data_IF_345139882253
#
_entry.id   IF_345139882253
#
_cell.length_a   1.000
_cell.length_b   1.000
_cell.length_c   1.000
_cell.angle_alpha   90.00
_cell.angle_beta   90.00
_cell.angle_gamma   90.00
#
_symmetry.space_group_name_H-M   'P 1'
#
loop_
_entity.id
_entity.type
_entity.pdbx_description
1 polymer ?
#
# COMPACT_ATOMS: atom_id res chain seq x y z
N UNK A 1 7.30 -12.15 -3.53
CA UNK A 1 7.55 -11.30 -5.01
C UNK A 1 7.85 -9.78 -4.84
N UNK A 2 8.67 -9.33 -5.14
CA UNK A 2 8.71 -7.70 -4.99
C UNK A 2 7.94 -6.98 -5.78
N UNK A 3 7.68 -5.78 -4.78
CA UNK A 3 6.75 -4.80 -5.27
C UNK A 3 6.92 -4.28 -6.70
N UNK A 4 5.95 -4.03 -7.26
CA UNK A 4 6.69 -3.75 -8.91
C UNK A 4 7.70 -2.11 -8.65
N UNK A 5 8.55 -2.07 -9.24
CA UNK A 5 9.45 -0.59 -8.38
C UNK A 5 8.71 0.58 -8.73
N UNK A 6 8.31 1.02 -10.35
CA UNK A 6 7.73 1.89 -9.97
C UNK A 6 6.57 2.43 -9.50
N UNK A 7 5.80 1.27 -8.98
CA UNK A 7 4.18 1.26 -7.76
C UNK A 7 5.29 1.71 -6.33
N UNK A 8 6.38 1.17 -5.93
CA UNK A 8 6.81 1.30 -4.84
C UNK A 8 7.61 3.18 -4.85
N UNK A 9 7.81 3.06 -6.06
CA UNK A 9 8.19 5.20 -6.22
C UNK A 9 6.62 5.64 -6.35
N UNK A 10 6.04 5.41 -6.56
CA UNK A 10 4.32 5.65 -6.34
C UNK A 10 4.41 5.66 -4.90
N UNK A 11 4.16 4.85 -4.01
CA UNK A 11 3.98 4.96 -2.89
C UNK A 11 4.85 5.29 -2.01
N UNK A 12 6.15 5.58 -2.24
CA UNK A 12 7.41 6.55 -1.71
C UNK A 12 6.63 7.67 -0.73
N UNK A 13 6.08 8.71 -1.74
CA UNK A 13 5.25 9.37 -1.56
C UNK A 13 4.90 9.93 -0.24
N UNK A 14 4.10 10.86 0.37
CA UNK A 14 3.55 11.05 0.98
C UNK A 14 2.04 11.29 0.92
N UNK A 15 1.64 11.38 1.42
CA UNK A 15 -0.42 11.07 0.90
C UNK A 15 -1.31 12.11 2.37
N UNK A 16 -2.50 12.01 1.94
CA UNK A 16 -2.89 12.33 2.89
C UNK A 16 -3.03 11.38 4.07
N UNK A 17 -3.14 11.64 5.58
CA UNK A 17 -2.93 11.73 6.61
C UNK A 17 -4.48 10.53 6.87
N UNK A 18 -3.78 9.35 7.07
CA UNK A 18 -5.43 8.53 7.87
C UNK A 18 -6.44 8.16 6.89
N UNK A 19 -5.70 8.09 5.52
CA UNK A 19 -6.72 8.34 4.57
C UNK A 19 -6.70 7.17 3.32
N UNK A 20 -7.79 6.49 2.50
CA UNK A 20 -7.83 5.26 1.56
C UNK A 20 -8.07 5.86 0.26
N UNK A 21 -6.98 5.42 -0.28
CA UNK A 21 -7.12 6.28 -1.78
C UNK A 21 -6.75 5.23 -2.37
N UNK A 22 -7.85 5.82 -3.46
CA UNK A 22 -7.90 4.72 -4.39
C UNK A 22 -7.42 5.01 -6.30
N UNK A 23 -6.66 3.96 -6.85
CA UNK A 23 -5.96 4.52 -8.26
C UNK A 23 -6.04 3.11 -9.04
N UNK A 24 -5.54 3.38 -10.17
CA UNK A 24 -5.31 2.25 -11.00
C UNK A 24 -3.82 2.12 -11.57
N UNK A 25 -3.00 1.23 -11.34
CA UNK A 25 -1.93 0.81 -12.13
C UNK A 25 -1.33 -0.22 -13.23
N UNK A 26 -1.41 0.71 -14.45
CA UNK A 26 -1.39 -0.54 -15.51
C UNK A 26 -2.71 -1.58 -15.64
N UNK A 27 -3.94 -0.79 -15.88
CA UNK A 27 -5.20 -1.55 -16.05
C UNK A 27 -5.72 -2.53 -14.47
N UNK A 28 -5.11 -2.58 -13.54
CA UNK A 28 -4.85 -2.90 -12.19
C UNK A 28 -5.73 -1.62 -11.37
N UNK A 29 -6.74 -2.44 -10.64
CA UNK A 29 -7.40 -1.22 -9.70
C UNK A 29 -6.73 -1.40 -8.13
N UNK A 30 -5.91 -0.55 -7.77
CA UNK A 30 -5.41 -0.28 -6.50
C UNK A 30 -6.20 0.18 -5.34
N UNK A 31 -5.84 0.33 -4.34
CA UNK A 31 -6.57 0.74 -3.04
C UNK A 31 -5.16 0.82 -2.11
N UNK A 32 -5.02 1.93 -1.59
CA UNK A 32 -3.81 2.03 -0.68
C UNK A 32 -4.25 2.86 0.58
N UNK A 33 -4.06 2.57 1.72
CA UNK A 33 -3.98 2.75 3.35
C UNK A 33 -3.34 3.44 3.85
N UNK A 34 -3.14 5.02 4.15
CA UNK A 34 -2.13 5.39 4.68
C UNK A 34 -2.28 5.41 6.06
N UNK A 35 -1.01 5.98 6.83
CA UNK A 35 -0.82 6.11 8.44
C UNK A 35 -1.21 7.50 8.96
N UNK A 36 -1.05 8.14 9.98
CA UNK A 36 -1.12 8.86 10.51
C UNK A 36 -0.30 10.34 9.98
N UNK A 37 0.60 9.72 9.63
CA UNK A 37 1.86 10.44 8.79
C UNK A 37 1.67 11.12 7.39
N UNK A 38 0.83 9.90 6.64
CA UNK A 38 0.56 9.82 5.45
C UNK A 38 1.08 8.76 4.59
N UNK A 39 2.31 7.86 5.38
CA UNK A 39 2.52 7.08 4.61
C UNK A 39 1.57 5.73 4.06
N UNK A 40 2.17 5.35 2.97
CA UNK A 40 1.17 4.32 2.56
C UNK A 40 1.43 2.91 3.34
N UNK A 41 0.96 2.14 4.06
CA UNK A 41 1.08 1.29 5.36
C UNK A 41 0.56 -0.09 4.47
N UNK A 42 -0.56 0.25 3.77
CA UNK A 42 -1.15 -1.35 3.08
C UNK A 42 -1.74 -0.83 1.64
N UNK A 43 -1.69 -1.82 0.69
CA UNK A 43 -1.84 -2.02 -0.51
C UNK A 43 -2.82 -3.13 -0.73
N UNK A 44 -3.66 -2.60 -1.94
CA UNK A 44 -4.61 -3.92 -2.46
C UNK A 44 -4.46 -3.71 -3.86
N UNK A 45 -4.01 -4.71 -4.40
CA UNK A 45 -3.60 -4.46 -6.01
C UNK A 45 -4.44 -6.01 -6.54
N UNK A 46 -5.26 -5.88 -7.77
CA UNK A 46 -6.10 -6.31 -8.24
C UNK A 46 -7.14 -5.82 -9.19
N UNK A 47 -8.30 -6.43 -8.95
CA UNK A 47 -9.60 -5.98 -9.69
C UNK A 47 -10.75 -6.17 -8.43
N UNK A 48 -11.22 -4.34 -8.69
CA UNK A 48 -12.26 -3.53 -7.93
C UNK A 48 -13.54 -4.28 -8.58
N UNK A 49 -14.39 -5.00 -6.98
CA UNK A 49 -15.39 -5.52 -7.09
C UNK A 49 -16.61 -4.01 -7.08
N UNK A 50 -17.80 -4.96 -7.66
CA UNK A 50 -18.82 -3.95 -7.63
C UNK A 50 -19.23 -3.51 -5.71
N UNK A 51 -18.62 -4.36 -5.30
CA UNK A 51 -19.26 -3.78 -3.79
C UNK A 51 -18.16 -2.96 -3.00
N UNK A 52 -16.74 -2.70 -3.82
CA UNK A 52 -15.65 -1.77 -3.49
C UNK A 52 -14.38 -2.01 -3.38
N UNK A 53 -14.43 -3.20 -3.03
CA UNK A 53 -13.56 -4.43 -2.32
C UNK A 53 -12.63 -4.76 -3.15
N UNK A 54 -10.97 -4.73 -3.31
CA UNK A 54 -10.19 -5.23 -4.11
C UNK A 54 -10.00 -7.06 -4.26
N UNK A 55 -10.07 -7.61 -5.23
CA UNK A 55 -9.55 -8.94 -4.81
C UNK A 55 -8.30 -9.42 -6.07
N UNK A 56 -7.09 -9.24 -5.26
CA UNK A 56 -6.23 -9.74 -6.08
C UNK A 56 -5.18 -10.02 -4.68
N UNK A 57 -3.82 -9.17 -4.63
CA UNK A 57 -2.83 -8.72 -3.78
C UNK A 57 -2.76 -7.87 -2.82
N UNK A 58 -2.77 -8.75 -1.39
CA UNK A 58 -2.51 -7.53 -0.47
C UNK A 58 -1.31 -7.68 0.11
N UNK A 59 -0.41 -6.29 -0.24
CA UNK A 59 0.88 -5.72 0.17
C UNK A 59 0.80 -5.11 1.71
N UNK A 60 1.90 -5.09 2.96
CA UNK A 60 1.77 -4.43 3.73
C UNK A 60 3.56 -3.94 3.87
N UNK A 61 2.93 -2.39 3.97
CA UNK A 61 5.08 -1.78 4.14
C UNK A 61 4.96 -1.87 6.06
N UNK A 62 6.03 -2.66 6.03
CA UNK A 62 6.89 -2.40 7.21
C UNK A 62 8.26 -1.41 7.31
N UNK A 63 7.55 0.07 7.61
CA UNK A 63 8.77 0.98 8.13
C UNK A 63 9.02 1.12 9.49
N UNK A 64 10.45 0.45 9.05
CA UNK A 64 11.72 1.03 10.35
C UNK A 64 11.81 2.32 10.71
N UNK A 65 11.78 2.89 11.73
CA UNK A 65 12.29 4.08 12.05
C UNK A 65 13.32 3.91 13.08
N UNK A 66 14.22 5.20 12.70
CA UNK A 66 15.37 4.56 13.81
C UNK A 66 15.17 5.55 15.42
N UNK A 67 15.16 4.78 16.28
CA UNK A 67 14.92 4.86 18.00
C UNK A 67 15.42 5.90 18.36
N UNK A 68 13.96 6.80 18.56
CA UNK A 68 14.31 8.32 19.35
C UNK A 68 13.81 9.33 18.25
N UNK A 69 13.84 9.00 17.10
CA UNK A 69 13.38 10.09 16.02
C UNK A 69 12.32 9.47 15.27
N UNK A 70 11.65 10.63 14.42
CA UNK A 70 10.64 9.90 13.00
C UNK A 70 10.86 9.41 12.28
N UNK A 71 12.29 9.60 11.75
CA UNK A 71 13.36 9.27 10.55
C UNK A 71 13.20 7.34 10.19
N UNK A 72 12.70 7.78 8.84
CA UNK A 72 12.54 6.32 8.65
C UNK A 72 14.39 5.95 8.28
N UNK A 73 14.45 4.61 8.54
CA UNK A 73 16.00 3.90 8.62
C UNK A 73 15.47 2.54 6.94
N UNK A 74 14.56 2.61 7.17
CA UNK A 74 14.13 1.39 5.93
C UNK A 74 12.74 1.14 6.07
N UNK A 75 12.15 0.71 4.72
CA UNK A 75 10.68 0.10 4.33
C UNK A 75 10.80 -0.56 3.63
N UNK A 76 10.00 -1.83 3.88
CA UNK A 76 10.10 -3.22 3.19
C UNK A 76 8.65 -2.92 2.76
N UNK A 77 8.54 -3.89 1.45
CA UNK A 77 6.76 -3.97 1.04
C UNK A 77 6.54 -5.59 1.48
N UNK A 78 5.90 -6.26 2.08
CA UNK A 78 5.38 -7.67 1.94
C UNK A 78 4.43 -8.24 1.82
N UNK A 79 4.25 -8.90 0.65
CA UNK A 79 3.12 -9.74 0.08
C UNK A 79 2.61 -10.46 1.16
N UNK A 80 1.45 -10.36 1.52
CA UNK A 80 0.60 -11.24 2.46
C UNK A 80 0.06 -12.01 1.73
N UNK A 81 -0.22 -12.25 0.63
CA UNK A 81 -0.80 -13.17 -0.21
C UNK A 81 -2.59 -12.72 -0.87
N UNK A 82 -2.92 -13.65 -1.41
CA UNK A 82 -4.24 -12.91 -1.91
C UNK A 82 -5.31 -13.07 -0.84
N UNK A 83 -6.07 -11.57 -1.10
CA UNK A 83 -7.18 -11.17 -0.44
C UNK A 83 -8.39 -11.62 -1.71
N UNK A 84 -9.47 -12.41 -1.00
CA UNK A 84 -10.67 -12.62 -1.98
C UNK A 84 -11.44 -12.35 -0.39
N UNK A 85 -12.18 -11.21 -0.17
CA UNK A 85 -13.10 -11.10 0.73
C UNK A 85 -14.55 -12.28 0.58
N UNK A 86 -14.78 -12.64 1.18
CA UNK A 86 -15.98 -13.78 1.12
C UNK A 86 -17.31 -13.59 1.63
#
# INVERSE_FOLDING_TARGET
MPLHPKLAEKLSKLYEPSATLDDVFKGLDLTFITNELGEPVTLFLGKRRPDGAITGERYVRTIKREPGSSRVLSSHWDLKGKVSRA
#
